data_IF_480049109597
#
_entry.id   IF_480049109597
#
_cell.length_a   1.000
_cell.length_b   1.000
_cell.length_c   1.000
_cell.angle_alpha   90.00
_cell.angle_beta   90.00
_cell.angle_gamma   90.00
#
_symmetry.space_group_name_H-M   'P 1'
#
loop_
_entity.id
_entity.type
_entity.pdbx_description
1 polymer ?
#
# COMPACT_ATOMS: atom_id res chain seq x y z
N UNK A 1 -29.34 -18.61 -3.25
CA UNK A 1 -28.90 -18.83 -1.54
C UNK A 1 -28.86 -17.44 -1.22
N UNK A 2 -28.78 -16.71 0.12
CA UNK A 2 -29.22 -15.79 0.94
C UNK A 2 -27.63 -15.37 1.34
N UNK A 3 -27.01 -14.09 1.18
CA UNK A 3 -26.07 -13.41 1.31
C UNK A 3 -25.86 -13.60 2.96
N UNK A 4 -25.94 -14.75 3.62
CA UNK A 4 -25.51 -13.88 5.36
C UNK A 4 -24.40 -13.56 5.54
N UNK A 5 -23.85 -12.99 4.56
CA UNK A 5 -22.72 -11.80 5.63
C UNK A 5 -22.93 -11.36 6.82
N UNK A 6 -22.71 -11.76 7.81
CA UNK A 6 -22.62 -11.32 9.11
C UNK A 6 -21.78 -9.66 8.91
N UNK A 7 -22.54 -9.10 10.23
CA UNK A 7 -22.63 -7.52 10.10
C UNK A 7 -20.86 -6.93 9.85
N UNK A 8 -20.03 -7.80 10.05
CA UNK A 8 -18.24 -7.27 10.63
C UNK A 8 -18.29 -7.89 8.75
N UNK A 9 -18.78 -8.78 8.25
CA UNK A 9 -18.03 -9.14 6.89
C UNK A 9 -18.46 -8.24 5.90
N UNK A 10 -20.02 -7.15 6.26
CA UNK A 10 -20.51 -5.99 5.52
C UNK A 10 -19.75 -5.02 5.74
N UNK A 11 -19.41 -4.59 7.06
CA UNK A 11 -18.64 -3.57 6.87
C UNK A 11 -16.88 -3.50 7.03
N UNK A 12 -16.49 -4.67 6.84
CA UNK A 12 -15.85 -5.19 5.97
C UNK A 12 -15.34 -4.56 4.65
N UNK A 13 -16.19 -5.82 3.47
CA UNK A 13 -16.49 -5.28 2.16
C UNK A 13 -16.89 -3.72 2.31
N UNK A 14 -17.83 -2.81 2.46
CA UNK A 14 -18.19 -1.24 2.11
C UNK A 14 -16.44 -0.43 2.75
N UNK A 15 -16.05 -1.00 3.75
CA UNK A 15 -15.09 -0.39 4.70
C UNK A 15 -13.39 -0.24 3.31
N UNK A 16 -13.41 -1.65 2.88
CA UNK A 16 -12.38 -1.79 1.77
C UNK A 16 -12.70 -1.21 0.32
N UNK A 17 -14.26 -1.23 -0.08
CA UNK A 17 -14.29 -0.88 -1.40
C UNK A 17 -14.15 1.04 -1.52
N UNK A 18 -14.79 1.25 0.38
CA UNK A 18 -14.31 2.96 0.14
C UNK A 18 -12.50 3.20 0.53
N UNK A 19 -11.70 2.50 0.78
CA UNK A 19 -10.11 2.60 1.10
C UNK A 19 -9.92 2.32 -0.32
N UNK A 20 -10.15 1.70 -1.14
CA UNK A 20 -9.90 1.04 -2.81
C UNK A 20 -10.00 2.42 -3.46
N UNK A 21 -11.21 3.00 -3.14
CA UNK A 21 -11.11 4.49 -3.73
C UNK A 21 -10.32 5.76 -3.54
N UNK A 22 -10.59 5.24 -1.99
CA UNK A 22 -9.53 6.74 -1.26
C UNK A 22 -8.13 6.81 -1.60
N UNK A 23 -7.48 5.49 -1.54
CA UNK A 23 -6.34 5.17 -2.08
C UNK A 23 -6.01 5.52 -3.60
N UNK A 24 -6.77 5.50 -3.88
CA UNK A 24 -6.64 5.49 -5.48
C UNK A 24 -6.23 7.64 -5.90
N UNK A 25 -7.57 8.20 -5.02
CA UNK A 25 -7.23 9.65 -4.79
C UNK A 25 -6.40 10.38 -4.22
N UNK A 26 -5.75 9.37 -3.23
CA UNK A 26 -4.38 9.97 -2.65
C UNK A 26 -3.09 9.48 -3.48
N UNK A 27 -3.17 8.56 -4.09
CA UNK A 27 -2.29 8.28 -5.09
C UNK A 27 -1.60 9.38 -6.44
N UNK A 28 -3.18 9.47 -6.68
CA UNK A 28 -3.31 10.40 -8.17
C UNK A 28 -3.13 12.02 -7.60
N UNK A 29 -2.36 12.43 -6.79
CA UNK A 29 -2.60 13.82 -6.16
C UNK A 29 -1.31 14.00 -5.24
N UNK A 30 -0.77 15.21 -6.12
CA UNK A 30 0.40 15.65 -5.74
C UNK A 30 0.93 15.70 -4.17
N UNK A 31 1.84 14.90 -3.66
CA UNK A 31 2.33 14.46 -2.32
C UNK A 31 2.52 15.90 -1.67
N UNK A 32 1.61 16.06 -0.47
CA UNK A 32 2.04 16.59 0.34
C UNK A 32 0.69 18.37 0.07
N UNK A 33 0.09 18.44 -0.50
CA UNK A 33 -1.11 19.27 -1.08
C UNK A 33 -2.14 18.88 0.08
N UNK A 34 -2.84 20.07 0.25
CA UNK A 34 -4.06 19.52 1.12
C UNK A 34 -5.16 18.54 1.08
N UNK A 35 -5.56 18.51 -0.39
CA UNK A 35 -6.59 17.44 -0.76
C UNK A 35 -5.76 15.90 -0.34
N UNK A 36 -4.54 15.84 -0.96
CA UNK A 36 -3.21 14.93 -0.25
C UNK A 36 -3.74 14.64 0.70
N UNK A 37 -3.58 15.65 1.69
CA UNK A 37 -3.41 15.12 3.18
C UNK A 37 -4.96 14.72 3.57
N UNK A 38 -6.38 15.43 2.96
CA UNK A 38 -7.34 15.41 3.38
C UNK A 38 -7.46 13.11 3.00
N UNK A 39 -7.39 13.30 1.60
CA UNK A 39 -7.26 11.87 0.89
C UNK A 39 -6.72 11.09 1.60
N UNK A 40 -5.37 11.29 2.51
CA UNK A 40 -4.46 10.36 3.54
C UNK A 40 -4.78 9.87 4.52
N UNK A 41 -5.82 10.65 5.04
CA UNK A 41 -6.18 10.76 6.44
C UNK A 41 -7.68 9.55 6.24
N UNK A 42 -8.53 9.94 4.74
CA UNK A 42 -9.42 9.38 4.52
C UNK A 42 -9.39 7.66 4.30
N UNK A 43 -8.21 7.49 3.53
CA UNK A 43 -7.60 6.38 3.20
C UNK A 43 -7.67 5.74 4.99
N UNK A 44 -6.52 6.31 5.37
CA UNK A 44 -5.49 5.77 6.57
C UNK A 44 -7.01 4.90 7.52
N UNK A 45 -7.94 5.77 7.68
CA UNK A 45 -9.12 5.45 8.58
C UNK A 45 -10.20 4.07 7.42
N UNK A 46 -10.48 4.53 6.98
CA UNK A 46 -10.94 3.26 5.72
C UNK A 46 -10.19 1.90 5.94
N UNK A 47 -8.61 2.24 5.53
CA UNK A 47 -7.75 0.90 5.68
C UNK A 47 -7.96 0.35 6.68
N UNK A 48 -7.57 1.03 8.34
CA UNK A 48 -7.86 0.69 9.16
C UNK A 48 -8.97 -0.06 9.80
N UNK A 49 -9.97 0.44 9.34
CA UNK A 49 -11.51 -0.04 9.59
C UNK A 49 -11.39 -1.21 8.76
N UNK A 50 -10.74 -1.23 7.47
CA UNK A 50 -10.89 -2.89 6.70
C UNK A 50 -9.87 -3.71 7.14
N UNK A 51 -8.46 -3.83 7.73
CA UNK A 51 -7.66 -4.31 8.25
C UNK A 51 -8.37 -4.81 9.60
N UNK A 52 -8.83 -4.11 10.42
CA UNK A 52 -9.44 -4.74 11.85
C UNK A 52 -10.64 -5.43 12.05
N UNK A 53 -11.35 -5.16 10.79
CA UNK A 53 -12.70 -6.27 10.37
C UNK A 53 -12.34 -7.68 10.11
N UNK A 54 -11.08 -7.36 9.02
CA UNK A 54 -10.55 -8.94 8.53
C UNK A 54 -10.53 -9.69 9.41
N UNK A 55 -9.95 -9.23 11.05
CA UNK A 55 -9.28 -9.99 11.53
C UNK A 55 -9.94 -10.50 12.61
N UNK A 56 -11.19 -10.52 12.29
CA UNK A 56 -12.85 -10.18 13.12
C UNK A 56 -13.42 -11.40 12.04
N UNK A 57 -13.02 -11.57 10.74
CA UNK A 57 -13.64 -12.77 10.23
C UNK A 57 -13.22 -13.86 10.05
N UNK A 58 -13.55 -14.78 10.60
CA UNK A 58 -13.14 -16.81 10.94
C UNK A 58 -13.22 -17.52 9.94
N UNK A 59 -13.58 -17.05 8.52
CA UNK A 59 -14.19 -18.22 7.54
C UNK A 59 -13.28 -19.35 7.75
N UNK A 60 -12.88 -19.60 7.88
CA UNK A 60 -12.55 -21.15 8.11
C UNK A 60 -11.91 -22.03 10.06
N UNK A 61 -12.91 -20.90 10.42
CA UNK A 61 -12.40 -21.26 12.49
C UNK A 61 -11.71 -21.44 13.07
N UNK A 62 -9.91 -20.72 12.02
CA UNK A 62 -8.90 -20.32 12.88
C UNK A 62 -8.07 -18.73 12.09
N UNK A 63 -7.46 -18.98 12.81
CA UNK A 63 -6.37 -18.24 12.03
C UNK A 63 -5.62 -18.32 10.77
N UNK A 64 -5.49 -17.85 9.88
CA UNK A 64 -5.30 -18.10 8.68
C UNK A 64 -4.22 -16.73 7.54
N UNK A 65 -3.75 -16.88 6.51
CA UNK A 65 -3.16 -15.73 5.72
C UNK A 65 -3.38 -14.64 5.67
N UNK A 66 -4.72 -14.82 5.35
CA UNK A 66 -5.76 -13.20 5.24
C UNK A 66 -5.40 -12.37 6.33
N UNK A 67 -5.20 -12.94 8.09
CA UNK A 67 -4.83 -12.14 9.29
C UNK A 67 -4.01 -11.55 8.84
N UNK A 68 -2.90 -12.70 8.75
CA UNK A 68 -1.25 -12.13 8.87
C UNK A 68 -1.02 -10.51 7.76
N UNK A 69 -1.73 -11.01 6.58
CA UNK A 69 -1.69 -9.70 6.05
C UNK A 69 -2.39 -8.42 6.06
N UNK A 70 -3.49 -8.40 6.93
CA UNK A 70 -4.06 -7.48 7.68
C UNK A 70 -2.94 -7.23 8.65
N UNK A 71 -2.48 -7.90 9.25
CA UNK A 71 -1.33 -7.50 10.09
C UNK A 71 -0.51 -6.71 9.66
N UNK A 72 0.20 -7.19 8.59
CA UNK A 72 1.22 -6.45 8.03
C UNK A 72 0.99 -5.03 7.08
N UNK A 73 -0.18 -5.03 6.59
CA UNK A 73 -0.83 -4.04 6.05
C UNK A 73 -1.19 -2.72 7.06
N UNK A 74 -1.59 -3.07 8.55
CA UNK A 74 -1.32 -2.15 9.26
C UNK A 74 -0.49 -1.45 9.92
N UNK A 75 0.81 -2.79 9.82
CA UNK A 75 2.22 -2.39 10.36
C UNK A 75 2.61 -1.55 8.87
N UNK A 76 2.59 -1.50 7.59
CA UNK A 76 2.54 -0.72 6.88
C UNK A 76 2.31 0.85 6.60
N UNK A 77 0.83 0.98 7.28
CA UNK A 77 -0.68 1.88 7.46
C UNK A 77 0.23 2.97 8.73
N UNK A 78 0.95 1.91 9.43
CA UNK A 78 1.53 2.66 10.77
C UNK A 78 2.62 3.50 10.38
N UNK A 79 3.48 2.71 9.85
CA UNK A 79 4.90 3.24 9.06
C UNK A 79 4.71 4.42 8.79
N UNK A 80 3.85 4.35 7.29
CA UNK A 80 3.52 5.28 6.41
C UNK A 80 3.10 6.88 7.43
N UNK A 81 2.18 6.58 8.52
CA UNK A 81 1.77 7.39 8.57
C UNK A 81 2.74 8.09 9.71
N UNK A 82 3.82 7.27 10.39
CA UNK A 82 4.88 7.71 11.16
C UNK A 82 6.17 8.45 10.31
N UNK A 83 6.08 7.89 9.41
CA UNK A 83 6.82 8.67 8.54
C UNK A 83 6.62 9.85 7.50
N UNK A 84 5.40 10.13 7.07
CA UNK A 84 4.91 11.84 7.18
C UNK A 84 5.07 12.27 8.52
N UNK A 85 4.33 12.12 9.42
CA UNK A 85 4.19 13.05 10.54
C UNK A 85 5.74 12.95 11.34
N UNK A 86 6.55 12.51 11.50
CA UNK A 86 8.19 12.61 11.81
C UNK A 86 8.79 13.06 10.78
N UNK A 87 8.90 13.09 9.65
CA UNK A 87 9.45 13.08 8.45
C UNK A 87 10.78 12.41 8.48
N UNK A 88 10.96 11.54 9.23
CA UNK A 88 11.65 10.03 9.76
C UNK A 88 11.86 9.12 8.92
N UNK A 89 12.79 9.05 8.35
CA UNK A 89 14.35 9.14 8.52
C UNK A 89 14.44 10.02 7.92
N UNK A 90 15.27 11.28 7.99
CA UNK A 90 15.47 12.65 7.20
C UNK A 90 15.53 12.48 5.77
N UNK A 91 16.41 11.48 5.17
CA UNK A 91 16.72 11.32 4.02
C UNK A 91 16.16 10.96 2.76
N UNK A 92 15.01 9.51 4.38
CA UNK A 92 14.51 8.18 3.45
C UNK A 92 13.34 8.27 3.50
N UNK A 93 12.77 9.28 4.52
CA UNK A 93 11.42 9.45 5.02
C UNK A 93 9.49 9.45 4.09
N UNK A 94 10.47 10.05 2.80
CA UNK A 94 9.44 9.96 1.71
C UNK A 94 9.48 8.56 1.21
N UNK A 95 10.74 8.19 0.63
CA UNK A 95 10.96 6.88 0.24
C UNK A 95 10.15 5.62 0.77
N UNK A 96 10.10 5.72 2.33
CA UNK A 96 9.49 5.03 2.70
C UNK A 96 7.87 5.04 2.85
N UNK A 97 7.93 6.25 2.95
CA UNK A 97 6.18 6.66 3.20
C UNK A 97 5.75 6.32 1.90
N UNK A 98 6.14 6.45 0.54
CA UNK A 98 5.66 6.58 -0.20
C UNK A 98 5.57 4.80 -0.65
N UNK A 99 6.68 3.94 -0.53
CA UNK A 99 6.32 2.53 -0.48
C UNK A 99 5.68 1.70 0.35
N UNK A 100 5.23 2.39 2.01
CA UNK A 100 4.55 1.84 2.67
C UNK A 100 2.45 2.10 2.17
N UNK A 101 2.41 3.00 1.50
CA UNK A 101 1.55 3.17 1.49
C UNK A 101 1.19 2.58 -0.10
N UNK A 102 2.67 2.24 -1.35
CA UNK A 102 2.10 1.80 -2.37
C UNK A 102 1.67 0.16 -1.92
N UNK A 103 2.56 -0.18 -0.80
CA UNK A 103 2.24 -1.54 -1.00
C UNK A 103 0.62 -1.96 0.00
N UNK A 104 0.80 -0.88 0.91
CA UNK A 104 -0.84 -1.20 1.57
C UNK A 104 -1.95 -1.34 0.75
N UNK A 105 -1.97 -0.13 -0.38
CA UNK A 105 -2.76 0.06 -1.36
C UNK A 105 -2.51 -1.25 -2.33
N UNK A 106 -1.43 -1.76 -3.11
CA UNK A 106 -1.41 -3.55 -3.40
C UNK A 106 -1.87 -4.52 -2.85
N UNK A 107 -1.75 -4.80 -1.33
CA UNK A 107 -2.39 -5.49 -0.84
C UNK A 107 -4.17 -5.51 -1.02
N UNK A 108 -4.62 -4.00 -0.94
CA UNK A 108 -6.25 -3.95 -1.00
C UNK A 108 -6.57 -4.65 -3.02
N UNK A 109 -5.85 -4.01 -3.69
CA UNK A 109 -6.02 -4.60 -5.08
C UNK A 109 -5.94 -6.04 -5.06
N UNK A 110 -4.35 -6.57 -4.39
CA UNK A 110 -4.78 -8.05 -4.76
C UNK A 110 -5.92 -9.21 -3.77
N UNK A 111 -6.19 -8.13 -2.49
CA UNK A 111 -7.26 -8.56 -2.26
C UNK A 111 -8.38 -8.86 -2.83
N UNK A 112 -9.18 -8.15 -3.71
CA UNK A 112 -10.10 -7.82 -4.34
C UNK A 112 -10.34 -8.45 -5.61
N UNK A 113 -8.90 -9.05 -6.34
CA UNK A 113 -8.72 -9.70 -7.05
C UNK A 113 -8.91 -11.34 -6.26
N UNK A 114 -8.00 -11.28 -5.75
CA UNK A 114 -8.67 -12.56 -5.12
C UNK A 114 -9.86 -12.84 -4.45
N UNK A 115 -10.96 -12.17 -3.53
CA UNK A 115 -12.13 -12.50 -3.93
C UNK A 115 -13.07 -12.36 -5.26
N UNK A 116 -12.81 -11.66 -6.00
CA UNK A 116 -13.50 -11.69 -7.37
C UNK A 116 -13.20 -13.28 -8.00
N UNK A 117 -11.99 -13.58 -8.09
CA UNK A 117 -12.04 -14.72 -8.04
C UNK A 117 -12.22 -16.26 -7.72
N UNK A 118 -12.35 -15.76 -6.34
CA UNK A 118 -13.30 -17.33 -5.54
C UNK A 118 -14.20 -17.35 -5.03
N UNK A 119 -15.13 -15.51 -5.32
CA UNK A 119 -16.80 -15.91 -5.19
C UNK A 119 -17.63 -16.33 -6.34
N UNK A 120 -16.34 -15.95 -7.71
CA UNK A 120 -17.32 -16.37 -8.95
C UNK A 120 -17.04 -18.05 -9.30
N UNK A 121 -17.61 -18.62 -9.35
CA UNK A 121 -17.77 -20.16 -10.09
C UNK A 121 -17.59 -20.12 -11.07
N UNK A 122 -17.86 -19.72 -12.29
CA UNK A 122 -17.17 -19.44 -13.38
C UNK A 122 -15.37 -19.09 -13.06
N UNK A 123 -15.20 -18.75 -12.36
CA UNK A 123 -13.28 -18.20 -12.34
C UNK A 123 -12.75 -19.17 -11.04
N UNK A 124 -13.29 -19.29 -10.07
CA UNK A 124 -13.12 -20.71 -9.35
C UNK A 124 -12.24 -21.94 -10.06
N UNK A 125 -12.93 -22.06 -10.92
CA UNK A 125 -12.15 -23.66 -11.19
C UNK A 125 -11.02 -23.48 -12.27
N UNK A 126 -10.49 -21.69 -12.46
CA UNK A 126 -8.77 -21.37 -13.16
C UNK A 126 -8.19 -20.85 -12.26
N UNK A 127 -7.30 -21.76 -11.49
CA UNK A 127 -6.25 -20.98 -10.96
C UNK A 127 -5.31 -20.60 -11.67
N UNK A 128 -5.08 -20.60 -13.01
CA UNK A 128 -4.10 -19.91 -13.91
C UNK A 128 -4.17 -18.71 -13.92
N UNK A 129 -5.57 -17.73 -14.71
CA UNK A 129 -6.12 -16.29 -14.44
C UNK A 129 -5.49 -15.69 -13.23
N UNK A 130 -5.79 -16.52 -11.92
CA UNK A 130 -5.30 -15.66 -10.84
C UNK A 130 -3.85 -15.27 -10.36
N UNK A 131 -3.33 -16.11 -10.94
CA UNK A 131 -1.70 -16.63 -10.80
C UNK A 131 -1.65 -15.19 -10.94
N UNK A 132 -1.71 -15.19 -13.33
CA UNK A 132 -1.65 -14.01 -13.90
C UNK A 132 -1.92 -12.73 -13.37
N UNK A 133 -3.17 -12.67 -13.27
CA UNK A 133 -3.34 -11.00 -12.70
C UNK A 133 -3.04 -10.63 -11.68
N UNK A 134 -2.62 -11.63 -10.73
CA UNK A 134 -2.24 -11.41 -9.36
C UNK A 134 -0.41 -11.03 -9.47
N UNK A 135 0.02 -11.36 -10.74
CA UNK A 135 1.42 -11.46 -10.90
C UNK A 135 1.51 -10.18 -11.65
N UNK A 136 0.85 -9.52 -12.43
CA UNK A 136 0.70 -8.60 -13.11
C UNK A 136 0.36 -7.28 -12.54
N UNK A 137 -0.40 -7.21 -11.65
CA UNK A 137 -0.75 -6.75 -10.35
C UNK A 137 0.63 -6.34 -9.32
N UNK A 138 1.23 -7.59 -9.01
CA UNK A 138 2.84 -7.14 -8.50
C UNK A 138 3.66 -6.61 -9.34
N UNK A 139 3.62 -7.03 -10.61
CA UNK A 139 4.48 -6.24 -11.59
C UNK A 139 4.56 -4.89 -11.91
N UNK A 140 3.10 -4.54 -11.49
CA UNK A 140 2.86 -3.17 -12.11
C UNK A 140 3.09 -2.18 -10.77
N UNK A 141 3.08 -2.72 -9.31
CA UNK A 141 3.53 -2.36 -7.81
C UNK A 141 5.05 -2.27 -7.89
N UNK A 142 5.54 -3.52 -8.34
CA UNK A 142 7.30 -2.89 -8.00
C UNK A 142 8.15 -2.51 -9.20
N UNK A 143 7.13 -2.23 -10.62
CA UNK A 143 7.42 -1.03 -11.61
C UNK A 143 7.45 0.80 -10.86
N UNK A 144 6.12 0.91 -10.13
CA UNK A 144 6.06 1.87 -9.98
C UNK A 144 6.95 2.64 -8.28
N UNK A 145 7.41 1.36 -7.27
CA UNK A 145 8.33 1.74 -6.33
C UNK A 145 9.52 1.75 -7.02
N UNK A 146 9.74 0.90 -8.00
CA UNK A 146 11.34 1.26 -8.73
C UNK A 146 11.38 2.69 -9.28
N UNK A 147 10.47 3.20 -10.02
CA UNK A 147 10.44 4.84 -10.07
C UNK A 147 10.09 5.83 -9.63
N UNK A 148 9.55 5.69 -8.27
CA UNK A 148 9.33 6.70 -7.36
C UNK A 148 10.82 6.38 -7.15
N UNK A 149 11.63 5.08 -6.62
CA UNK A 149 13.05 5.24 -6.15
C UNK A 149 13.84 5.99 -7.06
N UNK A 150 13.70 5.41 -8.12
CA UNK A 150 14.83 6.40 -9.28
C UNK A 150 14.90 7.85 -8.98
N UNK A 151 13.25 8.18 -9.15
CA UNK A 151 13.56 9.82 -9.13
C UNK A 151 13.36 10.65 -7.41
N UNK A 152 13.23 9.37 -6.59
CA UNK A 152 13.79 10.80 -4.97
C UNK A 152 14.98 10.07 -4.94
N UNK A 153 16.14 9.54 -5.69
CA UNK A 153 17.51 9.05 -5.27
C UNK A 153 18.19 10.66 -4.83
N UNK A 154 18.87 10.36 -4.42
CA UNK A 154 19.72 11.46 -3.84
C UNK A 154 20.87 12.08 -4.91
N UNK A 155 20.82 13.21 -5.18
CA UNK A 155 22.04 13.38 -6.06
C UNK A 155 22.96 13.47 -5.70
N UNK A 156 24.41 12.60 -6.69
CA UNK A 156 25.46 12.36 -5.84
C UNK A 156 26.24 13.65 -6.04
N UNK A 157 27.02 13.38 -4.62
CA UNK A 157 28.00 14.79 -3.94
C UNK A 157 28.70 15.10 -5.51
N UNK A 158 28.36 16.65 -5.63
CA UNK A 158 29.05 17.41 -6.48
C UNK A 158 30.67 17.10 -6.66
N UNK A 159 31.73 16.94 -7.43
CA UNK A 159 33.27 16.66 -7.56
C UNK A 159 33.60 17.90 -6.78
N UNK A 160 32.86 18.98 -6.86
CA UNK A 160 33.39 20.63 -6.69
C UNK A 160 34.29 20.73 -5.52
N UNK A 161 34.01 19.58 -4.39
CA UNK A 161 34.64 18.92 -3.70
C UNK A 161 36.55 19.13 -3.39
N UNK A 162 36.40 18.75 -4.50
CA UNK A 162 37.76 18.35 -5.11
C UNK A 162 38.59 19.17 -5.72
N UNK A 163 38.21 19.63 -6.56
CA UNK A 163 38.74 21.24 -7.41
C UNK A 163 38.97 22.44 -6.14
N UNK A 164 38.72 22.25 -5.14
CA UNK A 164 39.14 23.55 -4.06
C UNK A 164 40.08 22.68 -2.99
N UNK A 165 40.59 21.62 -3.23
CA UNK A 165 42.22 21.66 -2.66
C UNK A 165 43.13 22.43 -2.77
N UNK A 166 43.52 23.60 -2.32
CA UNK A 166 44.85 24.64 -2.73
C UNK A 166 45.96 23.61 -3.26
N UNK A 167 46.65 23.69 -4.07
CA UNK A 167 47.71 23.10 -4.62
C UNK A 167 48.76 23.89 -4.15
N UNK A 168 48.94 23.50 -2.31
CA UNK A 168 50.31 24.10 -1.98
C UNK A 168 51.38 23.45 -2.45
N UNK A 169 52.37 24.46 -3.08
CA UNK A 169 53.31 24.41 -4.03
C UNK A 169 54.43 23.81 -3.07
N UNK A 170 55.28 22.66 -3.92
CA UNK A 170 56.78 23.08 -4.04
C UNK A 170 57.44 22.44 -5.55
#
# INVERSE_FOLDING_TARGET
MALHLSAIGWLHTLASLYALGAGALVLSQPKGDREHKRAGRQYLVAAVVANLSALGIYKLGAFHLFHVFALVSLGCLALAFFCAYRQAPRRNWLRIHLSAMLFSYYQLVAALIHEVFTRTHVLEARHFPLVYTQGLALLVFLMTVAYFWGRTAPSAPSSRIYDQQPTTGQ
#
